data_IF_624116756305
#
_entry.id   IF_624116756305
#
_cell.length_a   1.000
_cell.length_b   1.000
_cell.length_c   1.000
_cell.angle_alpha   90.00
_cell.angle_beta   90.00
_cell.angle_gamma   90.00
#
_symmetry.space_group_name_H-M   'P 1'
#
loop_
_entity.id
_entity.type
_entity.pdbx_description
1 polymer ?
#
# COMPACT_ATOMS: atom_id res chain seq x y z
N UNK A 1 -10.36 -21.46 -41.56
CA UNK A 1 -8.87 -21.10 -41.08
C UNK A 1 -7.71 -19.58 -40.70
N UNK A 2 -8.66 -18.53 -41.44
CA UNK A 2 -8.24 -17.56 -41.11
C UNK A 2 -8.29 -16.80 -39.55
N UNK A 3 -9.68 -17.20 -39.43
CA UNK A 3 -9.95 -16.72 -38.38
C UNK A 3 -9.50 -17.79 -37.19
N UNK A 4 -8.90 -18.75 -37.19
CA UNK A 4 -8.04 -19.35 -36.30
C UNK A 4 -6.97 -18.89 -36.00
N UNK A 5 -6.12 -17.95 -37.11
CA UNK A 5 -5.08 -17.60 -37.17
C UNK A 5 -5.18 -16.17 -36.41
N UNK A 6 -6.18 -15.48 -36.79
CA UNK A 6 -6.33 -14.45 -36.46
C UNK A 6 -6.63 -14.59 -34.33
N UNK A 7 -6.89 -15.45 -34.17
CA UNK A 7 -7.18 -15.98 -32.59
C UNK A 7 -6.02 -16.34 -32.14
N UNK A 8 -4.92 -17.10 -33.44
CA UNK A 8 -3.52 -16.96 -32.41
C UNK A 8 -2.97 -15.83 -32.59
N UNK A 9 -2.98 -14.92 -33.43
CA UNK A 9 -2.43 -13.59 -33.16
C UNK A 9 -2.46 -12.42 -32.27
N UNK A 10 -4.18 -12.85 -31.97
CA UNK A 10 -4.13 -11.64 -30.67
C UNK A 10 -3.56 -12.32 -29.29
N UNK A 11 -3.01 -13.72 -29.38
CA UNK A 11 -2.46 -14.69 -27.89
C UNK A 11 -0.89 -14.22 -27.83
N UNK A 12 -0.52 -13.62 -29.22
CA UNK A 12 0.57 -13.37 -29.59
C UNK A 12 1.55 -12.16 -29.58
N UNK A 13 0.48 -10.76 -29.43
CA UNK A 13 0.63 -9.97 -29.69
C UNK A 13 1.86 -9.54 -28.63
N UNK A 14 2.70 -9.68 -28.24
CA UNK A 14 4.34 -9.70 -27.32
C UNK A 14 4.04 -8.07 -27.69
N UNK A 15 4.08 -6.95 -26.72
CA UNK A 15 3.68 -5.69 -26.85
C UNK A 15 5.00 -4.95 -26.99
N UNK A 16 5.74 -4.60 -28.38
CA UNK A 16 6.51 -4.54 -28.80
C UNK A 16 6.53 -3.33 -27.63
N UNK A 17 7.99 -3.18 -26.67
CA UNK A 17 8.16 -1.61 -26.10
C UNK A 17 10.24 -0.82 -26.31
N UNK A 18 10.44 0.06 -26.26
CA UNK A 18 11.55 0.38 -26.76
C UNK A 18 12.37 0.76 -24.94
N UNK A 19 11.28 0.82 -23.81
CA UNK A 19 11.56 1.33 -22.49
C UNK A 19 10.74 1.06 -21.41
N UNK A 20 11.91 0.40 -19.80
CA UNK A 20 10.96 0.46 -19.13
C UNK A 20 10.84 1.26 -17.87
N UNK A 21 9.92 1.99 -18.16
CA UNK A 21 9.87 2.74 -16.32
C UNK A 21 9.57 2.10 -15.28
N UNK A 22 10.15 2.59 -14.39
CA UNK A 22 10.17 2.07 -12.76
C UNK A 22 9.61 3.24 -11.94
N UNK A 23 8.38 3.03 -11.73
CA UNK A 23 7.94 4.57 -10.76
C UNK A 23 6.84 3.90 -9.68
N UNK A 24 6.79 5.01 -8.57
CA UNK A 24 5.55 4.69 -7.27
C UNK A 24 4.61 4.35 -8.08
N UNK A 25 3.51 3.49 -7.72
CA UNK A 25 2.14 3.72 -7.80
C UNK A 25 1.08 4.38 -6.39
N UNK A 26 0.29 5.04 -7.24
CA UNK A 26 -0.58 5.18 -6.01
C UNK A 26 -1.99 4.50 -5.45
N UNK A 27 -2.07 4.37 -4.20
CA UNK A 27 -2.99 3.49 -3.75
C UNK A 27 -4.40 3.71 -4.91
N UNK A 28 -4.66 4.74 -5.19
CA UNK A 28 -5.95 5.10 -6.43
C UNK A 28 -5.59 4.23 -7.96
N UNK A 29 -4.43 4.34 -7.82
CA UNK A 29 -4.33 3.74 -9.31
C UNK A 29 -3.88 2.28 -8.80
N UNK A 30 -3.39 1.80 -7.91
CA UNK A 30 -3.48 0.28 -7.16
C UNK A 30 -4.58 -0.75 -7.60
N UNK A 31 -5.71 0.69 -6.85
CA UNK A 31 -7.21 -0.04 -6.61
C UNK A 31 -7.73 0.34 -8.40
N UNK A 32 -7.42 1.07 -8.65
CA UNK A 32 -7.58 0.70 -10.64
C UNK A 32 -7.86 -0.21 -11.25
N UNK A 33 -6.67 -1.22 -10.62
CA UNK A 33 -5.83 -2.19 -11.33
C UNK A 33 -6.34 -3.36 -10.80
N UNK A 34 -6.98 -3.50 -9.52
CA UNK A 34 -7.31 -4.19 -8.47
C UNK A 34 -8.51 -4.87 -9.25
N UNK A 35 -8.60 -6.10 -9.25
CA UNK A 35 -10.41 -7.12 -9.16
C UNK A 35 -10.88 -7.65 -8.03
N UNK A 36 -10.25 -7.07 -6.75
CA UNK A 36 -11.01 -6.74 -5.90
C UNK A 36 -10.06 -6.96 -3.96
N UNK A 37 -10.59 -6.70 -3.36
CA UNK A 37 -9.61 -6.67 -2.20
C UNK A 37 -9.69 -8.03 -1.48
N UNK A 38 -8.73 -8.43 -1.12
CA UNK A 38 -8.11 -9.92 0.23
C UNK A 38 -7.98 -9.48 1.19
N UNK A 39 -9.13 -9.72 2.07
CA UNK A 39 -9.61 -9.98 3.26
C UNK A 39 -9.52 -10.31 4.58
N UNK A 40 -9.00 -11.77 4.01
CA UNK A 40 -8.36 -12.91 4.41
C UNK A 40 -7.06 -13.63 4.27
N UNK A 41 -6.27 -13.96 5.34
CA UNK A 41 -4.84 -14.61 5.01
C UNK A 41 -5.31 -16.46 4.60
N UNK A 42 -6.27 -16.47 4.29
CA UNK A 42 -6.43 -18.16 4.22
C UNK A 42 -6.14 -18.08 2.96
N UNK A 43 -5.60 -19.14 2.31
CA UNK A 43 -5.35 -19.74 0.83
C UNK A 43 -6.00 -20.80 0.38
N UNK A 44 -6.28 -21.90 1.09
CA UNK A 44 -7.05 -22.86 0.39
C UNK A 44 -8.04 -23.49 1.97
N UNK A 45 -8.46 -24.23 1.19
CA UNK A 45 -9.88 -25.36 2.56
C UNK A 45 -9.09 -26.57 2.60
N UNK A 46 -8.54 -26.92 3.31
CA UNK A 46 -7.36 -28.10 3.58
C UNK A 46 -8.82 -29.22 3.09
N UNK A 47 -10.11 -29.10 2.99
CA UNK A 47 -11.07 -30.43 3.38
C UNK A 47 -10.91 -30.60 1.76
N UNK A 48 -11.23 -29.40 1.11
CA UNK A 48 -12.23 -29.27 -0.30
C UNK A 48 -10.54 -29.03 -0.96
N UNK A 49 -9.31 -28.57 -0.74
CA UNK A 49 -8.47 -28.38 -1.76
C UNK A 49 -8.74 -27.03 -2.35
N UNK A 50 -10.03 -26.30 -2.26
CA UNK A 50 -10.32 -25.33 -3.47
C UNK A 50 -10.15 -23.73 -1.94
N UNK A 51 -9.53 -22.56 -3.39
CA UNK A 51 -9.36 -21.61 -2.88
C UNK A 51 -10.67 -21.09 -1.87
N UNK A 52 -9.98 -20.43 -0.58
CA UNK A 52 -11.46 -19.20 0.25
C UNK A 52 -11.57 -18.16 -0.74
N UNK A 53 -12.91 -18.09 -0.08
CA UNK A 53 -13.38 -16.60 -0.35
C UNK A 53 -12.87 -15.62 0.20
N UNK A 54 -12.58 -14.42 -0.43
CA UNK A 54 -11.51 -13.76 0.01
C UNK A 54 -10.69 -13.87 0.50
N UNK A 55 -10.06 -14.97 0.57
CA UNK A 55 -8.46 -14.84 1.03
C UNK A 55 -7.36 -14.83 -0.34
N UNK A 56 -6.12 -14.98 -0.17
CA UNK A 56 -5.35 -14.65 -1.25
C UNK A 56 -5.10 -15.27 -2.64
N UNK A 57 -6.16 -16.73 -2.43
CA UNK A 57 -6.43 -17.04 -4.05
C UNK A 57 -7.33 -17.39 -3.95
N UNK A 58 -8.32 -16.44 -3.81
CA UNK A 58 -9.85 -16.29 -3.87
C UNK A 58 -10.19 -16.19 -5.77
N UNK A 59 -11.24 -17.09 -5.97
CA UNK A 59 -11.64 -17.69 -7.40
C UNK A 59 -12.39 -16.32 -7.92
N UNK A 60 -13.20 -15.45 -7.15
CA UNK A 60 -13.55 -14.60 -7.25
C UNK A 60 -12.69 -13.17 -7.55
N UNK A 61 -11.44 -13.30 -7.21
CA UNK A 61 -10.90 -12.29 -7.31
C UNK A 61 -10.13 -12.21 -8.64
N UNK A 62 -9.38 -13.30 -8.46
CA UNK A 62 -8.19 -13.69 -9.55
C UNK A 62 -8.55 -14.30 -10.65
N UNK A 63 -9.29 -15.45 -10.42
CA UNK A 63 -10.32 -16.20 -11.40
C UNK A 63 -10.08 -17.61 -11.31
N UNK A 64 -11.11 -18.29 -11.94
CA UNK A 64 -10.95 -20.27 -11.73
C UNK A 64 -9.84 -20.67 -11.68
N UNK A 65 -10.04 -21.62 -11.14
CA UNK A 65 -8.69 -22.53 -10.92
C UNK A 65 -8.60 -23.89 -12.20
N UNK A 66 -9.84 -24.53 -12.80
CA UNK A 66 -9.88 -24.48 -13.99
C UNK A 66 -11.09 -23.86 -15.19
N UNK A 67 -10.38 -24.48 -16.28
CA UNK A 67 -10.17 -23.16 -17.62
C UNK A 67 -11.77 -23.88 -18.02
N UNK A 68 -13.02 -22.51 -18.06
CA UNK A 68 -14.24 -22.15 -18.70
C UNK A 68 -14.95 -23.18 -17.63
N UNK A 69 -15.05 -23.43 -16.05
CA UNK A 69 -15.34 -23.56 -14.87
C UNK A 69 -15.07 -22.84 -14.10
N UNK A 70 -16.90 -22.47 -13.60
CA UNK A 70 -17.14 -21.48 -11.72
C UNK A 70 -16.66 -23.01 -10.84
N UNK A 71 -16.01 -22.11 -9.39
CA UNK A 71 -15.69 -22.86 -8.48
C UNK A 71 -16.88 -23.76 -7.76
N UNK A 72 -17.96 -23.12 -8.04
CA UNK A 72 -19.25 -24.33 -7.57
C UNK A 72 -19.61 -25.22 -8.62
N UNK A 73 -18.83 -25.17 -9.92
CA UNK A 73 -19.14 -26.28 -10.67
C UNK A 73 -20.94 -25.93 -11.46
N UNK A 74 -21.53 -25.11 -11.46
CA UNK A 74 -22.94 -24.42 -11.75
C UNK A 74 -22.52 -24.10 -13.36
N UNK A 75 -21.27 -23.62 -13.64
CA UNK A 75 -21.22 -23.32 -14.95
C UNK A 75 -20.10 -24.05 -15.68
N UNK A 76 -19.80 -24.84 -16.36
CA UNK A 76 -19.14 -25.49 -17.11
C UNK A 76 -19.30 -24.94 -18.82
N UNK A 77 -17.50 -25.58 -19.54
CA UNK A 77 -17.66 -25.55 -20.68
C UNK A 77 -17.33 -24.14 -21.46
N UNK A 78 -17.54 -23.96 -22.67
CA UNK A 78 -16.37 -22.95 -23.32
C UNK A 78 -18.01 -21.88 -23.57
N UNK A 79 -18.95 -22.70 -23.76
CA UNK A 79 -20.61 -21.91 -24.48
C UNK A 79 -21.00 -20.71 -23.30
N UNK A 80 -20.08 -21.03 -21.91
CA UNK A 80 -20.68 -20.01 -20.55
C UNK A 80 -19.24 -18.87 -20.75
N UNK A 81 -18.63 -18.82 -21.24
CA UNK A 81 -17.35 -18.00 -21.66
C UNK A 81 -18.04 -16.39 -21.31
N UNK A 82 -17.22 -15.65 -20.06
CA UNK A 82 -17.34 -14.06 -19.75
C UNK A 82 -18.37 -14.09 -18.87
N UNK A 83 -19.36 -15.29 -18.27
CA UNK A 83 -20.55 -15.39 -17.57
C UNK A 83 -20.21 -15.20 -15.86
N UNK A 84 -20.46 -14.30 -15.33
CA UNK A 84 -19.66 -14.45 -13.80
C UNK A 84 -21.15 -15.21 -12.94
N UNK A 85 -20.67 -16.16 -12.41
CA UNK A 85 -21.52 -16.93 -11.75
C UNK A 85 -22.15 -16.34 -10.57
N UNK A 86 -23.74 -16.47 -10.60
CA UNK A 86 -24.32 -15.76 -9.21
C UNK A 86 -24.06 -16.48 -7.98
N UNK A 87 -23.33 -17.85 -8.14
CA UNK A 87 -23.77 -18.65 -6.90
C UNK A 87 -22.19 -18.28 -6.27
N UNK A 88 -21.33 -18.29 -7.15
CA UNK A 88 -20.02 -18.32 -6.48
C UNK A 88 -19.37 -16.75 -7.05
N UNK A 89 -19.54 -16.28 -7.47
CA UNK A 89 -18.89 -14.88 -7.96
C UNK A 89 -17.68 -14.77 -9.14
N UNK A 90 -17.53 -16.72 -9.88
CA UNK A 90 -16.58 -16.82 -10.63
C UNK A 90 -17.00 -16.32 -11.97
N UNK A 91 -15.97 -15.34 -12.92
CA UNK A 91 -15.86 -15.49 -14.11
C UNK A 91 -15.33 -16.44 -14.50
N UNK A 92 -16.26 -17.50 -15.77
CA UNK A 92 -15.97 -18.54 -16.32
C UNK A 92 -15.22 -18.23 -17.27
N UNK A 93 -13.47 -18.38 -17.16
CA UNK A 93 -12.97 -17.89 -18.37
C UNK A 93 -11.65 -18.74 -17.91
N UNK A 94 -10.32 -18.33 -18.78
CA UNK A 94 -9.67 -19.13 -18.69
C UNK A 94 -8.73 -19.12 -16.98
N UNK A 95 -7.93 -19.81 -17.31
CA UNK A 95 -6.93 -19.93 -15.84
C UNK A 95 -5.82 -19.28 -15.60
N UNK A 96 -5.38 -18.63 -17.01
CA UNK A 96 -4.78 -18.00 -17.58
C UNK A 96 -4.42 -16.78 -16.78
N UNK A 97 -5.87 -16.09 -16.58
CA UNK A 97 -6.14 -14.69 -16.29
C UNK A 97 -5.75 -14.73 -14.50
N UNK A 98 -5.25 -15.81 -14.03
CA UNK A 98 -4.96 -16.07 -12.22
C UNK A 98 -3.34 -15.61 -11.95
N UNK A 99 -2.85 -15.57 -13.59
CA UNK A 99 -1.24 -15.07 -13.64
C UNK A 99 -1.42 -13.59 -14.11
N UNK A 100 -2.56 -12.82 -14.18
CA UNK A 100 -2.60 -11.65 -15.10
C UNK A 100 -3.42 -10.53 -14.08
N UNK A 101 -3.82 -11.40 -13.45
CA UNK A 101 -5.20 -10.20 -12.60
C UNK A 101 -4.25 -10.02 -10.88
N UNK A 102 -4.59 -8.79 -10.62
CA UNK A 102 -4.29 -8.37 -9.62
C UNK A 102 -5.18 -7.82 -8.31
N UNK A 103 -4.98 -8.16 -7.39
CA UNK A 103 -5.90 -7.81 -5.92
C UNK A 103 -4.69 -7.09 -5.13
N UNK A 104 -5.43 -6.32 -4.24
CA UNK A 104 -5.21 -5.53 -3.04
C UNK A 104 -5.46 -6.11 -1.66
N UNK A 105 -4.60 -5.33 -1.04
CA UNK A 105 -4.85 -5.39 1.02
C UNK A 105 -5.03 -3.83 0.69
N UNK A 106 -6.23 -3.74 2.13
CA UNK A 106 -6.12 -2.46 2.63
C UNK A 106 -5.41 -2.16 4.04
N UNK A 107 -4.09 -1.74 4.14
CA UNK A 107 -3.84 -1.77 4.94
C UNK A 107 -4.69 -0.89 6.29
N UNK A 108 -4.31 -1.68 7.39
CA UNK A 108 -5.18 -0.63 9.08
C UNK A 108 -4.18 0.76 9.16
N UNK A 109 -3.08 0.45 9.15
CA UNK A 109 -2.50 1.84 8.84
C UNK A 109 -1.27 2.33 7.77
N UNK A 110 -1.25 3.59 7.82
CA UNK A 110 -0.11 3.74 6.97
C UNK A 110 1.11 3.04 6.96
N UNK A 111 2.30 2.73 5.79
CA UNK A 111 3.12 2.19 5.87
C UNK A 111 4.19 2.83 5.33
N UNK A 112 5.27 3.26 5.76
CA UNK A 112 6.55 4.24 5.02
C UNK A 112 7.04 3.19 4.16
N UNK A 113 7.35 3.71 3.24
CA UNK A 113 8.09 3.36 1.63
C UNK A 113 9.32 3.34 2.26
N UNK A 114 9.89 1.86 1.40
CA UNK A 114 11.46 1.46 1.82
C UNK A 114 12.43 2.50 0.94
N UNK A 115 12.07 2.91 0.15
CA UNK A 115 12.76 3.84 -1.21
C UNK A 115 12.80 5.07 -0.43
N UNK A 116 12.25 5.40 0.74
CA UNK A 116 12.23 6.75 1.27
C UNK A 116 12.78 6.69 2.84
N UNK A 117 12.45 5.46 3.27
CA UNK A 117 13.28 5.47 5.04
C UNK A 117 14.65 4.68 4.76
N UNK A 118 14.79 3.95 3.92
CA UNK A 118 16.26 3.15 4.10
C UNK A 118 17.41 3.33 3.05
N UNK A 119 16.57 4.26 2.23
CA UNK A 119 17.79 5.08 1.49
C UNK A 119 19.17 5.65 2.05
N UNK A 120 20.48 5.91 1.52
CA UNK A 120 21.43 6.56 2.04
C UNK A 120 21.31 7.50 1.39
N UNK A 121 21.57 8.44 1.43
CA UNK A 121 20.77 8.99 2.90
C UNK A 121 19.45 9.16 2.96
N UNK A 122 18.99 8.64 4.05
CA UNK A 122 17.17 9.04 4.06
C UNK A 122 16.91 10.23 3.55
N UNK A 123 15.66 9.45 2.79
CA UNK A 123 14.93 11.00 2.04
C UNK A 123 14.40 11.62 3.56
N UNK A 124 13.35 10.71 4.34
CA UNK A 124 12.53 10.73 5.36
C UNK A 124 13.35 12.26 6.34
N UNK A 125 14.95 11.66 6.70
CA UNK A 125 15.48 11.53 7.90
C UNK A 125 15.68 13.07 7.20
N UNK A 126 16.22 13.33 5.94
CA UNK A 126 16.70 14.90 5.23
C UNK A 126 15.79 15.37 5.42
N UNK A 127 14.70 15.55 5.08
CA UNK A 127 13.37 16.06 5.30
C UNK A 127 13.05 17.23 6.67
N UNK A 128 12.85 15.98 7.16
CA UNK A 128 12.12 16.05 8.47
C UNK A 128 13.39 15.85 9.88
N UNK A 129 14.76 16.49 9.16
CA UNK A 129 15.79 16.72 10.43
C UNK A 129 15.93 15.69 11.40
N UNK A 130 15.59 14.34 10.80
CA UNK A 130 15.85 13.58 12.04
C UNK A 130 16.56 12.16 11.55
N UNK A 131 17.01 11.70 12.65
CA UNK A 131 17.64 10.67 12.04
C UNK A 131 17.60 8.99 11.77
N UNK A 132 17.82 8.76 10.75
CA UNK A 132 17.17 7.40 10.49
C UNK A 132 16.84 6.78 11.85
N UNK A 133 17.02 6.82 13.08
CA UNK A 133 17.13 5.69 13.92
C UNK A 133 15.99 6.38 14.51
N UNK A 134 15.78 7.24 14.82
CA UNK A 134 14.54 8.63 15.83
C UNK A 134 13.27 7.92 14.65
N UNK A 135 13.72 8.16 13.52
CA UNK A 135 12.07 7.93 12.40
C UNK A 135 12.03 6.04 12.83
N UNK A 136 12.68 5.29 13.00
CA UNK A 136 12.53 4.23 13.10
C UNK A 136 11.91 3.61 14.46
N UNK A 137 12.50 4.17 15.44
CA UNK A 137 11.86 4.12 16.47
C UNK A 137 10.18 4.92 16.88
N UNK A 138 10.01 5.55 16.11
CA UNK A 138 8.71 6.15 16.10
C UNK A 138 7.74 5.65 15.19
N UNK A 139 8.19 4.57 13.74
CA UNK A 139 7.86 3.46 13.31
C UNK A 139 7.13 1.98 13.81
N UNK A 140 8.24 2.10 14.71
CA UNK A 140 7.72 0.76 15.42
C UNK A 140 7.44 0.98 16.57
N UNK A 141 6.75 2.18 16.72
CA UNK A 141 5.96 2.20 18.11
C UNK A 141 6.76 2.36 19.22
N UNK A 142 8.09 2.56 19.57
CA UNK A 142 8.93 2.96 20.60
C UNK A 142 8.71 4.15 21.36
N UNK A 143 8.30 5.07 20.38
CA UNK A 143 8.77 6.45 20.96
C UNK A 143 7.65 7.08 20.28
N UNK A 144 7.01 8.42 21.14
CA UNK A 144 6.21 9.33 20.50
C UNK A 144 6.86 10.36 19.67
N UNK A 145 6.28 10.92 18.52
CA UNK A 145 7.14 12.06 17.66
C UNK A 145 5.84 13.56 18.51
N UNK A 146 6.34 14.49 18.68
CA UNK A 146 5.76 15.40 18.81
C UNK A 146 5.37 16.41 17.24
N UNK A 147 4.06 15.94 16.74
CA UNK A 147 3.80 16.82 15.67
C UNK A 147 3.43 18.51 15.00
N UNK A 148 2.74 18.71 16.61
CA UNK A 148 2.56 20.00 16.87
C UNK A 148 3.08 20.31 18.21
N UNK A 149 3.69 20.90 18.79
CA UNK A 149 4.23 21.96 19.90
C UNK A 149 2.87 22.44 20.33
N UNK A 150 2.12 23.29 19.53
CA UNK A 150 1.33 24.25 20.13
C UNK A 150 2.13 25.17 21.30
N UNK A 151 1.51 25.57 22.77
CA UNK A 151 1.53 26.55 22.89
C UNK A 151 2.96 26.11 24.06
N UNK A 152 3.54 25.05 23.91
CA UNK A 152 4.08 24.24 24.94
C UNK A 152 5.71 24.33 24.77
N UNK A 153 6.84 24.47 25.79
CA UNK A 153 7.92 24.09 24.84
C UNK A 153 8.31 23.04 24.75
N UNK A 154 7.90 22.43 24.03
CA UNK A 154 8.27 20.97 23.09
C UNK A 154 8.66 21.73 21.62
N UNK A 155 9.63 20.89 20.69
CA UNK A 155 9.66 21.20 19.82
C UNK A 155 9.20 20.17 18.97
N UNK A 156 9.07 21.22 17.48
CA UNK A 156 8.56 19.64 16.78
C UNK A 156 9.88 18.64 16.43
N UNK A 157 8.93 17.40 15.79
CA UNK A 157 10.18 16.19 15.44
C UNK A 157 10.56 16.00 17.24
N UNK A 158 10.17 16.35 18.47
CA UNK A 158 11.11 16.32 19.37
C UNK A 158 10.50 14.46 19.73
N UNK A 159 11.50 13.58 20.26
CA UNK A 159 10.87 12.46 20.67
C UNK A 159 10.52 12.50 22.13
N UNK A 160 9.69 11.54 22.50
CA UNK A 160 9.12 11.36 23.87
C UNK A 160 9.22 10.03 24.04
N UNK A 161 9.40 9.57 25.39
CA UNK A 161 9.06 7.71 25.70
C UNK A 161 7.79 8.14 25.69
N UNK A 162 7.07 6.63 26.76
CA UNK A 162 5.84 6.81 27.10
C UNK A 162 5.34 7.66 27.75
N UNK A 163 6.83 7.09 28.79
CA UNK A 163 6.65 7.80 30.46
C UNK A 163 6.72 9.26 30.16
N UNK A 164 7.45 10.14 29.54
CA UNK A 164 7.45 11.58 29.20
C UNK A 164 6.43 11.81 28.82
N UNK A 165 6.00 11.47 27.48
CA UNK A 165 4.45 11.67 26.83
C UNK A 165 3.40 11.88 28.11
N UNK A 166 3.16 10.83 28.89
CA UNK A 166 2.43 10.89 29.82
C UNK A 166 2.38 11.49 30.96
N UNK A 167 3.67 11.93 31.28
CA UNK A 167 3.46 13.66 32.38
C UNK A 167 3.84 15.09 31.39
N UNK A 168 3.95 14.79 30.08
CA UNK A 168 3.75 15.80 29.15
C UNK A 168 2.04 16.67 29.17
N UNK A 169 0.99 15.08 29.12
CA UNK A 169 -0.39 15.37 28.69
C UNK A 169 -0.35 15.79 30.55
N UNK A 170 -0.05 15.07 31.27
CA UNK A 170 -0.70 15.88 32.86
C UNK A 170 -0.30 17.02 32.86
N UNK A 171 1.17 17.46 32.26
CA UNK A 171 1.47 19.31 32.57
C UNK A 171 0.86 20.14 31.64
N UNK A 172 0.37 19.59 30.30
CA UNK A 172 -0.12 20.52 29.21
C UNK A 172 -1.09 19.89 28.52
N UNK A 173 -1.92 18.98 28.75
CA UNK A 173 -2.98 18.72 28.70
C UNK A 173 -2.90 18.25 27.15
N UNK A 174 -3.92 19.10 26.50
CA UNK A 174 -4.59 18.56 25.02
C UNK A 174 -3.76 20.14 23.61
N UNK A 175 -3.03 21.27 24.49
CA UNK A 175 -2.19 22.17 24.36
C UNK A 175 -1.34 21.79 23.07
N UNK A 176 -1.03 20.53 23.03
CA UNK A 176 0.41 19.82 21.96
C UNK A 176 -0.23 18.58 21.30
N UNK A 177 0.36 18.46 20.36
CA UNK A 177 -0.36 16.93 20.07
C UNK A 177 1.07 16.26 19.18
N UNK A 178 1.24 14.76 19.81
CA UNK A 178 1.81 13.30 19.55
C UNK A 178 1.59 12.86 19.34
N UNK A 179 2.29 11.53 18.49
CA UNK A 179 1.83 10.68 17.94
C UNK A 179 3.29 9.43 17.33
N UNK A 180 2.49 8.21 17.33
CA UNK A 180 3.31 6.94 17.35
C UNK A 180 3.05 6.92 15.65
N UNK A 181 3.97 5.60 14.88
CA UNK A 181 3.91 5.03 13.90
C UNK A 181 4.34 5.90 12.60
N UNK A 182 3.33 5.39 11.60
CA UNK A 182 4.20 5.81 10.16
C UNK A 182 2.71 7.76 10.18
N UNK A 183 1.83 7.75 11.11
CA UNK A 183 1.00 8.44 11.02
C UNK A 183 1.88 9.70 11.56
N UNK A 184 2.06 9.59 12.48
CA UNK A 184 3.18 10.83 12.62
C UNK A 184 4.11 10.90 11.92
N UNK A 185 4.91 10.26 11.31
CA UNK A 185 5.46 11.31 10.23
C UNK A 185 4.62 11.68 9.36
N UNK A 186 3.60 10.83 8.87
CA UNK A 186 2.69 11.33 7.58
C UNK A 186 2.15 12.72 7.97
N UNK A 187 1.34 13.10 8.96
CA UNK A 187 1.45 13.83 9.95
C UNK A 187 2.53 15.16 9.56
N UNK A 188 3.78 14.98 10.29
CA UNK A 188 4.84 15.92 9.76
C UNK A 188 5.20 16.00 8.78
N UNK A 189 4.98 15.33 7.62
CA UNK A 189 5.20 15.64 6.29
C UNK A 189 4.06 16.64 5.37
N UNK A 190 3.19 16.23 5.74
CA UNK A 190 1.93 17.11 5.67
C UNK A 190 1.77 18.54 6.02
N UNK A 191 2.23 18.54 7.31
CA UNK A 191 2.45 20.27 8.00
C UNK A 191 3.64 20.56 7.33
N UNK A 192 4.52 20.26 6.92
CA UNK A 192 6.18 20.49 5.89
C UNK A 192 5.83 22.05 5.21
N UNK A 193 6.10 23.15 5.21
CA UNK A 193 5.69 23.85 3.84
C UNK A 193 7.36 24.13 3.44
N UNK A 194 7.48 23.52 2.25
CA UNK A 194 8.61 23.16 1.48
C UNK A 194 9.54 24.45 0.77
N UNK A 195 8.36 25.58 0.35
CA UNK A 195 8.99 27.07 0.22
C UNK A 195 9.45 27.79 1.66
N UNK A 196 9.12 27.41 2.90
CA UNK A 196 9.06 28.53 3.75
C UNK A 196 10.89 28.11 4.55
N UNK A 197 10.48 26.35 4.16
CA UNK A 197 12.07 25.64 4.78
C UNK A 197 13.50 25.79 4.20
N UNK A 198 13.02 26.15 2.43
CA UNK A 198 13.85 26.37 1.55
C UNK A 198 14.82 27.52 1.65
N UNK A 199 13.84 28.38 1.82
CA UNK A 199 14.17 30.12 2.12
C UNK A 199 14.61 30.60 3.54
N UNK A 200 14.43 29.68 4.56
CA UNK A 200 15.08 29.24 6.29
C UNK A 200 16.69 28.69 5.63
N UNK A 201 16.62 27.74 5.09
CA UNK A 201 17.79 26.92 4.69
C UNK A 201 18.89 28.08 4.11
N UNK A 202 18.34 28.91 2.77
CA UNK A 202 18.75 29.91 2.42
C UNK A 202 20.08 31.08 3.03
N UNK A 203 18.60 31.52 3.83
CA UNK A 203 19.03 32.95 4.61
C UNK A 203 20.51 32.23 6.05
N UNK A 204 19.96 30.56 6.43
CA UNK A 204 20.92 30.87 7.57
C UNK A 204 22.42 30.05 6.54
N UNK A 205 22.21 29.65 5.30
CA UNK A 205 23.47 29.18 4.44
C UNK A 205 24.06 31.05 4.06
N UNK A 206 23.36 32.15 3.96
CA UNK A 206 23.84 33.09 3.52
C UNK A 206 24.62 33.99 4.97
N UNK A 207 24.27 33.53 6.27
CA UNK A 207 24.86 34.03 7.57
C UNK A 207 26.24 33.61 8.05
N UNK A 208 26.16 32.21 7.43
CA UNK A 208 27.36 31.34 7.28
C UNK A 208 28.81 32.02 6.95
#
# INVERSE_FOLDING_TARGET
MKALLDLFKQVTQEEEFDAIRIGLASPEKIRSWSYGEVKKPETINYRTFKPERDGLFCAKIFGPTKDYECLCGKYKRLKHRGVICEKCGVEVTLTKVRRERMGHIELASPVAHIWFLKSLPSRLGMVLDMTLRDIERVLYFEAYVVTDPGMTPLNRCQLLSEDDFLAKVEEYGDDFHASMGAEGIRALLRALDVGHEIETLRRELAAT
#
